data_IF_968921742754
#
_entry.id   IF_968921742754
#
_cell.length_a   1.000
_cell.length_b   1.000
_cell.length_c   1.000
_cell.angle_alpha   90.00
_cell.angle_beta   90.00
_cell.angle_gamma   90.00
#
_symmetry.space_group_name_H-M   'P 1'
#
loop_
_entity.id
_entity.type
_entity.pdbx_description
1 polymer ?
#
# COMPACT_ATOMS: atom_id res chain seq x y z
N UNK A 1 7.03 3.78 -32.89
CA UNK A 1 8.67 3.61 -33.01
C UNK A 1 9.42 4.45 -31.80
N UNK A 2 9.89 3.39 -30.99
CA UNK A 2 11.05 3.12 -30.21
C UNK A 2 11.07 4.36 -29.22
N UNK A 3 10.63 3.95 -27.67
CA UNK A 3 11.63 4.36 -26.54
C UNK A 3 13.04 5.03 -26.30
N UNK A 4 13.45 6.29 -25.98
CA UNK A 4 14.31 6.16 -24.69
C UNK A 4 14.65 7.74 -24.15
N UNK A 5 13.55 8.14 -22.90
CA UNK A 5 14.65 8.74 -21.85
C UNK A 5 13.74 7.98 -20.44
N UNK A 6 14.75 7.52 -19.61
CA UNK A 6 14.44 6.76 -18.46
C UNK A 6 14.04 8.04 -17.63
N UNK A 7 13.00 7.99 -17.05
CA UNK A 7 12.42 8.87 -16.28
C UNK A 7 11.68 7.69 -15.13
N UNK A 8 13.11 7.32 -14.07
CA UNK A 8 12.66 6.81 -12.87
C UNK A 8 11.92 7.69 -12.21
N UNK A 9 10.82 8.30 -12.72
CA UNK A 9 9.87 9.13 -11.79
C UNK A 9 8.56 8.59 -12.28
N UNK A 10 8.10 7.51 -11.22
CA UNK A 10 6.43 7.29 -10.90
C UNK A 10 6.23 9.02 -10.35
N UNK A 11 5.22 9.85 -10.81
CA UNK A 11 4.85 11.05 -10.15
C UNK A 11 4.16 10.86 -9.08
N UNK A 12 4.79 10.77 -7.33
CA UNK A 12 4.31 10.75 -6.31
C UNK A 12 3.24 12.20 -6.34
N UNK A 13 3.47 13.17 -7.15
CA UNK A 13 2.78 14.15 -7.09
C UNK A 13 1.12 14.32 -7.69
N UNK A 14 0.96 14.18 -6.33
CA UNK A 14 -0.86 14.55 -6.07
C UNK A 14 -1.69 13.16 -6.57
N UNK A 15 -1.30 12.51 -5.19
CA UNK A 15 -3.05 12.00 -4.68
C UNK A 15 -3.24 12.69 -3.83
N UNK A 16 -4.02 13.66 -4.44
CA UNK A 16 -4.41 14.92 -3.15
C UNK A 16 -5.35 14.18 -1.96
N UNK A 17 -6.12 12.95 -2.38
CA UNK A 17 -6.72 11.92 -1.53
C UNK A 17 -5.59 11.13 -0.27
N UNK A 18 -4.74 11.79 -0.20
CA UNK A 18 -3.52 11.23 0.44
C UNK A 18 -2.72 11.95 1.45
N UNK A 19 -3.20 13.32 0.76
CA UNK A 19 -2.59 14.20 1.69
C UNK A 19 -3.11 15.07 2.83
N UNK A 20 -2.58 14.38 4.23
CA UNK A 20 -3.09 14.64 5.00
C UNK A 20 -2.91 16.53 6.27
N UNK A 21 -2.45 17.23 5.33
CA UNK A 21 -2.41 18.62 6.05
C UNK A 21 -0.66 18.95 5.42
N UNK A 22 -0.66 20.67 5.79
CA UNK A 22 0.59 21.04 5.68
C UNK A 22 0.79 21.67 7.41
N UNK A 23 2.32 21.48 7.76
CA UNK A 23 2.79 22.02 8.84
C UNK A 23 2.74 23.23 9.28
N UNK A 24 2.92 24.38 8.30
CA UNK A 24 2.66 25.22 8.28
C UNK A 24 1.49 25.87 8.58
N UNK A 25 -0.04 25.49 8.55
CA UNK A 25 -1.24 25.55 8.44
C UNK A 25 -1.66 24.78 9.83
N UNK A 26 -1.55 23.79 9.75
CA UNK A 26 -2.10 22.43 10.60
C UNK A 26 -0.74 21.89 11.77
N UNK A 27 -1.21 21.56 12.84
CA UNK A 27 -0.56 21.09 14.14
C UNK A 27 0.38 19.59 13.47
N UNK A 28 1.07 18.89 14.22
CA UNK A 28 1.24 17.61 13.81
C UNK A 28 -0.12 16.58 14.53
N UNK A 29 -0.12 16.77 15.17
CA UNK A 29 -1.75 16.39 16.25
C UNK A 29 -3.00 16.18 15.32
N UNK A 30 -3.39 17.45 14.43
CA UNK A 30 -4.41 17.43 13.44
C UNK A 30 -4.05 16.75 12.01
N UNK A 31 -2.82 16.68 11.62
CA UNK A 31 -2.45 16.04 10.56
C UNK A 31 -2.68 14.44 10.93
N UNK A 32 -2.11 14.64 12.46
CA UNK A 32 -2.48 12.62 12.47
C UNK A 32 -3.38 12.23 13.15
N UNK A 33 -4.66 12.64 13.05
CA UNK A 33 -5.97 12.56 13.79
C UNK A 33 -6.85 12.99 12.35
N UNK A 34 -6.04 13.27 11.26
CA UNK A 34 -6.63 13.05 9.75
C UNK A 34 -7.68 12.13 9.57
N UNK A 35 -8.65 12.38 8.65
CA UNK A 35 -9.14 10.74 8.37
C UNK A 35 -8.32 9.66 7.80
N UNK A 36 -7.34 10.04 6.66
CA UNK A 36 -6.99 8.94 5.93
C UNK A 36 -5.94 7.94 6.92
N UNK A 37 -5.39 8.94 7.77
CA UNK A 37 -4.23 8.57 8.90
C UNK A 37 -5.02 7.29 10.09
N UNK A 38 -6.18 7.95 9.86
CA UNK A 38 -7.00 7.21 10.94
C UNK A 38 -7.16 6.11 10.37
N UNK A 39 -7.85 5.73 8.94
CA UNK A 39 -8.06 4.45 8.27
C UNK A 39 -6.90 3.99 8.22
N UNK A 40 -6.03 3.99 7.56
CA UNK A 40 -4.33 3.74 7.76
C UNK A 40 -3.89 2.76 8.73
N UNK A 41 -4.15 3.57 10.49
CA UNK A 41 -3.59 3.06 11.38
C UNK A 41 -5.15 1.90 11.94
N UNK A 42 -6.17 2.10 11.65
CA UNK A 42 -6.74 1.19 11.88
C UNK A 42 -7.71 -0.40 11.13
N UNK A 43 -6.87 -0.02 10.12
CA UNK A 43 -6.92 -1.04 8.93
C UNK A 43 -6.66 -2.46 9.68
N UNK A 44 -7.90 -3.49 9.65
CA UNK A 44 -7.76 -4.78 9.91
C UNK A 44 -7.17 -5.61 9.29
N UNK A 45 -5.98 -5.65 9.20
CA UNK A 45 -4.94 -6.67 8.41
C UNK A 45 -5.13 -7.98 7.97
N UNK A 46 -6.34 -8.70 8.82
CA UNK A 46 -6.92 -10.27 8.25
C UNK A 46 -8.19 -9.79 7.33
N UNK A 47 -8.64 -8.44 6.74
CA UNK A 47 -8.83 -8.05 5.85
C UNK A 47 -8.57 -7.98 4.25
N UNK A 48 -7.47 -8.09 4.50
CA UNK A 48 -6.78 -7.90 3.45
C UNK A 48 -6.59 -9.04 2.33
N UNK A 49 -7.04 -8.50 1.18
CA UNK A 49 -7.37 -9.28 -0.34
C UNK A 49 -6.07 -9.71 -1.12
N UNK A 50 -6.11 -10.71 -1.87
CA UNK A 50 -5.04 -11.40 -2.29
C UNK A 50 -4.10 -12.12 -2.17
N UNK A 51 -3.08 -12.43 -2.07
CA UNK A 51 -1.56 -13.04 -1.44
C UNK A 51 -1.33 -12.96 0.23
N UNK A 52 -1.91 -11.75 0.04
CA UNK A 52 -1.95 -11.68 1.88
C UNK A 52 -2.68 -11.62 2.55
N UNK A 53 -4.02 -12.26 2.19
CA UNK A 53 -5.08 -13.06 2.61
C UNK A 53 -4.44 -14.39 3.16
N UNK A 54 -3.76 -14.92 2.34
CA UNK A 54 -2.70 -16.11 2.66
C UNK A 54 -1.63 -16.19 3.34
N UNK A 55 -1.04 -14.95 3.47
CA UNK A 55 0.62 -14.81 3.46
C UNK A 55 0.45 -14.80 5.15
N UNK A 56 1.63 -16.02 6.00
CA UNK A 56 2.00 -15.72 7.06
C UNK A 56 2.70 -15.43 7.86
N UNK A 57 3.49 -14.07 7.10
CA UNK A 57 3.90 -12.78 8.09
C UNK A 57 2.99 -11.97 7.55
N UNK A 58 1.33 -11.91 7.36
CA UNK A 58 0.51 -10.68 7.84
C UNK A 58 0.53 -9.97 8.90
N UNK A 59 0.84 -10.89 10.05
CA UNK A 59 0.39 -9.86 11.35
C UNK A 59 1.94 -9.52 11.85
N UNK A 60 2.78 -9.51 10.78
CA UNK A 60 3.96 -8.39 11.34
C UNK A 60 4.16 -7.54 10.23
N UNK A 61 4.19 -8.02 8.23
CA UNK A 61 4.11 -7.09 7.85
C UNK A 61 3.28 -6.19 7.61
N UNK A 62 2.16 -6.53 8.01
CA UNK A 62 0.43 -6.11 8.44
C UNK A 62 0.29 -5.43 6.88
N UNK A 63 0.50 -6.36 5.57
CA UNK A 63 0.75 -6.18 4.19
C UNK A 63 1.51 -5.63 3.21
N UNK A 64 2.34 -4.86 3.87
CA UNK A 64 2.97 -3.90 3.10
C UNK A 64 2.48 -2.59 3.02
N UNK A 65 3.17 -1.68 1.84
CA UNK A 65 3.09 -0.44 2.05
C UNK A 65 1.49 -0.27 1.52
N UNK A 66 0.66 0.24 2.47
CA UNK A 66 -0.83 0.85 1.87
C UNK A 66 -1.18 2.03 1.37
N UNK A 67 -0.45 2.93 1.64
CA UNK A 67 -0.54 4.22 0.12
C UNK A 67 -0.28 3.45 -1.29
N UNK A 68 0.86 2.67 -1.36
CA UNK A 68 1.08 1.90 -2.80
C UNK A 68 0.05 1.16 -3.22
N UNK A 69 -0.45 0.69 -2.03
CA UNK A 69 -1.75 -0.48 -2.33
C UNK A 69 -2.63 0.31 -3.11
N UNK A 70 -3.26 1.43 -2.27
CA UNK A 70 -4.19 2.78 -2.42
C UNK A 70 -3.84 2.99 -3.72
N UNK A 71 -2.81 3.44 -4.77
CA UNK A 71 -2.46 4.24 -5.54
C UNK A 71 -2.12 3.52 -6.72
N UNK A 72 -2.06 1.55 -6.65
CA UNK A 72 -2.49 0.81 -7.71
C UNK A 72 -3.80 0.68 -7.82
N UNK A 73 -4.59 0.24 -6.93
CA UNK A 73 -5.77 -0.39 -7.06
C UNK A 73 -7.06 0.24 -6.55
N UNK A 74 -6.94 1.79 -5.85
CA UNK A 74 -8.15 2.20 -4.99
C UNK A 74 -8.23 2.02 -3.87
N UNK A 75 -7.62 0.74 -3.04
CA UNK A 75 -7.89 0.08 -1.77
C UNK A 75 -6.77 0.00 -1.00
N UNK A 76 -7.26 0.27 0.36
CA UNK A 76 -5.92 0.04 1.61
C UNK A 76 -6.19 -1.44 1.82
N UNK A 77 -7.02 -2.01 1.35
CA UNK A 77 -7.57 -3.42 1.49
C UNK A 77 -6.99 -4.83 0.31
N UNK A 78 -6.11 -3.71 -0.69
CA UNK A 78 -5.67 -4.86 -1.13
C UNK A 78 -4.49 -5.15 -1.22
N UNK A 79 -3.69 -6.22 -1.40
CA UNK A 79 -2.26 -6.73 -1.63
C UNK A 79 -1.91 -6.00 -1.83
N UNK A 80 -0.12 -5.73 -0.87
CA UNK A 80 0.92 -5.49 -1.54
C UNK A 80 1.30 -5.63 -3.09
N UNK A 81 1.43 -4.38 -4.19
CA UNK A 81 1.05 -5.20 -5.19
C UNK A 81 2.74 -5.73 -6.20
N UNK A 82 3.49 -5.96 -5.12
CA UNK A 82 4.40 -6.09 -5.69
C UNK A 82 4.50 -8.04 -5.48
N UNK A 83 3.84 -8.26 -4.20
CA UNK A 83 3.54 -9.73 -3.53
C UNK A 83 2.64 -10.07 -4.84
N UNK A 84 1.43 -9.28 -5.07
CA UNK A 84 0.44 -10.05 -6.03
C UNK A 84 0.68 -10.49 -7.19
N UNK A 85 1.56 -8.88 -7.77
CA UNK A 85 2.37 -9.49 -8.98
C UNK A 85 3.21 -10.78 -9.12
N UNK A 86 4.28 -11.18 -7.99
CA UNK A 86 5.05 -12.30 -7.72
C UNK A 86 4.20 -13.55 -7.73
N UNK A 87 3.21 -13.31 -6.61
CA UNK A 87 2.44 -14.33 -6.67
C UNK A 87 1.72 -15.06 -8.16
N UNK A 88 0.68 -13.94 -8.87
CA UNK A 88 0.29 -14.31 -10.15
C UNK A 88 1.38 -15.05 -11.44
N UNK A 89 2.82 -14.36 -10.70
CA UNK A 89 3.59 -14.83 -11.77
C UNK A 89 3.83 -16.29 -11.62
N UNK A 90 3.70 -16.69 -10.06
CA UNK A 90 3.75 -18.24 -9.79
C UNK A 90 5.16 -17.58 -9.10
N UNK A 91 5.96 -16.99 -8.76
CA UNK A 91 7.53 -16.88 -8.50
C UNK A 91 7.24 -16.23 -6.61
N UNK A 92 6.15 -16.77 -6.09
CA UNK A 92 5.70 -16.25 -4.72
C UNK A 92 6.28 -17.11 -3.69
N UNK A 93 6.80 -17.44 -2.83
CA UNK A 93 7.75 -18.41 -2.09
C UNK A 93 6.35 -19.17 -1.29
N UNK A 94 6.11 -20.06 -1.84
CA UNK A 94 5.03 -21.38 -1.09
C UNK A 94 5.26 -21.69 -0.22
N UNK A 95 6.56 -21.28 0.55
CA UNK A 95 6.72 -21.78 2.26
C UNK A 95 6.03 -20.49 3.10
N UNK A 96 5.66 -19.41 2.23
CA UNK A 96 5.34 -18.31 2.88
C UNK A 96 3.93 -18.03 2.69
N UNK A 97 2.94 -19.45 2.38
CA UNK A 97 1.43 -19.41 2.06
C UNK A 97 1.38 -19.97 3.41
N UNK A 98 0.10 -19.81 4.00
CA UNK A 98 -0.43 -20.24 5.15
C UNK A 98 -0.86 -22.09 4.40
N UNK A 99 -0.49 -22.79 5.76
CA UNK A 99 -1.06 -23.82 5.41
C UNK A 99 -2.33 -24.11 5.52
#
# INVERSE_FOLDING_TARGET
MFTLYGYFFYSTTSINELIIGNIREKTIEECWYSFVMEEIRNINVNQLKGVCSMCKFLSTCRGGCRAYAYIKTGSFYASDPLCQEIYEAGLFPKESLKT
#
